data_IF_807841204899
#
_entry.id   IF_807841204899
#
_cell.length_a   1.000
_cell.length_b   1.000
_cell.length_c   1.000
_cell.angle_alpha   90.00
_cell.angle_beta   90.00
_cell.angle_gamma   90.00
#
_symmetry.space_group_name_H-M   'P 1'
#
loop_
_entity.id
_entity.type
_entity.pdbx_description
1 polymer ?
#
# COMPACT_ATOMS: atom_id res chain seq x y z
N UNK A 1 -29.40 37.11 -45.40
CA UNK A 1 -27.46 37.06 -44.82
C UNK A 1 -27.64 37.83 -43.46
N UNK A 2 -27.85 36.43 -42.63
CA UNK A 2 -26.97 36.74 -40.84
C UNK A 2 -27.20 35.12 -40.55
N UNK A 3 -25.43 34.60 -40.37
CA UNK A 3 -24.92 33.70 -40.45
C UNK A 3 -25.59 33.09 -39.02
N UNK A 4 -25.52 31.77 -38.99
CA UNK A 4 -25.59 30.88 -38.29
C UNK A 4 -23.91 30.49 -38.00
N UNK A 5 -23.38 30.90 -36.41
CA UNK A 5 -22.19 30.39 -35.90
C UNK A 5 -22.43 29.18 -35.73
N UNK A 6 -21.29 27.99 -35.92
CA UNK A 6 -21.31 26.46 -36.09
C UNK A 6 -21.32 26.46 -33.96
N UNK A 7 -21.90 25.58 -33.44
CA UNK A 7 -21.74 25.63 -31.79
C UNK A 7 -20.59 24.62 -31.98
N UNK A 8 -19.44 25.31 -30.95
CA UNK A 8 -17.86 24.60 -30.67
C UNK A 8 -18.22 23.01 -30.32
N UNK A 9 -17.85 22.34 -30.94
CA UNK A 9 -17.82 21.00 -30.54
C UNK A 9 -16.40 21.33 -29.45
N UNK A 10 -17.04 20.77 -27.93
CA UNK A 10 -16.02 20.64 -26.93
C UNK A 10 -15.63 18.99 -27.19
N UNK A 11 -14.39 19.07 -27.62
CA UNK A 11 -13.19 18.31 -27.51
C UNK A 11 -12.83 17.63 -26.36
N UNK A 12 -13.41 16.05 -25.71
CA UNK A 12 -12.56 15.73 -24.75
C UNK A 12 -11.62 16.17 -24.22
N UNK A 13 -11.54 16.87 -23.47
CA UNK A 13 -10.06 16.82 -22.46
C UNK A 13 -9.49 15.02 -21.93
N UNK A 14 -8.88 14.81 -22.78
CA UNK A 14 -8.05 13.82 -22.45
C UNK A 14 -6.82 13.99 -21.62
N UNK A 15 -6.86 13.98 -20.09
CA UNK A 15 -6.40 14.50 -19.35
C UNK A 15 -4.70 14.42 -19.18
N UNK A 16 -3.91 15.29 -19.60
CA UNK A 16 -2.77 15.70 -20.14
C UNK A 16 -1.86 15.29 -18.35
N UNK A 17 -1.12 13.91 -18.05
CA UNK A 17 -0.48 13.90 -17.00
C UNK A 17 0.07 15.43 -16.54
N UNK A 18 0.15 16.07 -15.19
CA UNK A 18 0.84 16.82 -15.02
C UNK A 18 2.56 16.69 -15.15
N UNK A 19 3.00 18.04 -15.45
CA UNK A 19 4.77 17.38 -15.85
C UNK A 19 5.73 16.92 -14.47
N UNK A 20 5.16 17.13 -13.07
CA UNK A 20 5.40 16.69 -11.82
C UNK A 20 5.11 15.27 -11.62
N UNK A 21 4.07 14.59 -12.04
CA UNK A 21 3.20 13.54 -11.95
C UNK A 21 4.08 12.28 -12.78
N UNK A 22 4.48 12.98 -14.35
CA UNK A 22 5.65 12.69 -15.57
C UNK A 22 6.55 11.84 -14.30
N UNK A 23 7.28 13.03 -13.91
CA UNK A 23 8.93 12.90 -13.52
C UNK A 23 8.64 11.92 -12.31
N UNK A 24 7.47 12.04 -11.49
CA UNK A 24 7.74 11.08 -10.20
C UNK A 24 7.54 9.91 -10.96
N UNK A 25 6.68 9.28 -12.38
CA UNK A 25 6.48 8.03 -12.69
C UNK A 25 7.79 7.17 -13.25
N UNK A 26 8.43 8.41 -14.07
CA UNK A 26 9.67 8.38 -14.19
C UNK A 26 11.00 7.48 -13.68
N UNK A 27 10.95 8.58 -12.44
CA UNK A 27 11.61 8.70 -11.39
C UNK A 27 11.90 6.75 -10.38
N UNK A 28 10.21 6.66 -10.64
CA UNK A 28 10.11 5.61 -9.84
C UNK A 28 9.84 4.31 -11.10
N UNK A 29 10.36 4.16 -12.07
CA UNK A 29 10.09 3.19 -13.47
C UNK A 29 8.60 3.04 -13.50
N UNK A 30 8.23 3.32 -13.03
CA UNK A 30 6.36 2.65 -12.81
C UNK A 30 5.63 2.52 -14.51
N UNK A 31 5.64 1.18 -14.38
CA UNK A 31 4.97 0.18 -15.65
C UNK A 31 3.32 0.40 -15.77
N UNK A 32 2.80 0.54 -17.07
CA UNK A 32 1.36 0.35 -17.40
C UNK A 32 1.22 -0.91 -16.96
N UNK A 33 -0.18 -1.13 -16.37
CA UNK A 33 -0.33 -2.44 -15.61
C UNK A 33 -1.90 -2.91 -15.26
N UNK A 34 -2.50 -2.35 -16.50
CA UNK A 34 -4.03 -2.52 -15.53
C UNK A 34 -4.20 -3.56 -15.76
N UNK A 35 -4.41 -4.53 -16.69
CA UNK A 35 -4.75 -6.01 -15.96
C UNK A 35 -4.19 -6.55 -14.71
N UNK A 36 -2.80 -6.52 -14.11
CA UNK A 36 -2.20 -6.83 -13.13
C UNK A 36 -2.93 -6.69 -11.60
N UNK A 37 -3.91 -5.44 -11.86
CA UNK A 37 -4.77 -5.40 -10.50
C UNK A 37 -6.42 -5.78 -11.14
N UNK A 38 -6.84 -6.65 -11.46
CA UNK A 38 -7.88 -7.91 -11.48
C UNK A 38 -8.02 -8.16 -10.23
N UNK A 39 -9.07 -8.32 -9.32
CA UNK A 39 -9.22 -8.82 -8.33
C UNK A 39 -10.24 -10.19 -8.88
N UNK A 40 -9.68 -11.40 -8.69
CA UNK A 40 -10.82 -12.22 -8.67
C UNK A 40 -10.78 -12.65 -7.31
N UNK A 41 -11.86 -12.86 -6.77
CA UNK A 41 -12.48 -13.60 -5.05
C UNK A 41 -12.08 -14.98 -5.25
N UNK A 42 -12.36 -15.68 -5.79
CA UNK A 42 -12.36 -17.02 -5.97
C UNK A 42 -11.44 -17.73 -6.20
N UNK A 43 -10.80 -16.95 -7.31
CA UNK A 43 -9.26 -17.68 -7.14
C UNK A 43 -7.83 -17.15 -6.02
N UNK A 44 -8.38 -15.84 -5.36
CA UNK A 44 -7.24 -15.92 -3.80
C UNK A 44 -8.40 -16.30 -3.49
N UNK A 45 -9.66 -16.57 -2.74
CA UNK A 45 -9.95 -17.71 -2.13
C UNK A 45 -9.25 -19.02 -2.11
N UNK A 46 -9.09 -20.10 -3.40
CA UNK A 46 -8.52 -21.12 -3.65
C UNK A 46 -6.89 -20.96 -3.26
N UNK A 47 -6.58 -19.77 -3.57
CA UNK A 47 -4.69 -19.46 -3.10
C UNK A 47 -4.94 -19.65 -1.50
N UNK A 48 -5.26 -18.80 -0.82
CA UNK A 48 -5.11 -18.46 0.53
C UNK A 48 -6.02 -20.07 1.28
N UNK A 49 -6.63 -20.71 0.62
CA UNK A 49 -7.11 -22.13 1.33
C UNK A 49 -5.38 -23.39 1.00
N UNK A 50 -5.08 -22.80 -0.14
CA UNK A 50 -4.11 -23.66 -0.60
C UNK A 50 -2.52 -23.23 0.24
N UNK A 51 -2.37 -22.41 0.57
CA UNK A 51 -1.10 -22.01 1.26
C UNK A 51 0.16 -22.48 1.43
N UNK A 52 0.46 -22.36 -0.30
CA UNK A 52 1.42 -22.53 -0.54
C UNK A 52 3.04 -21.97 0.36
N UNK A 53 2.89 -21.05 0.55
CA UNK A 53 4.00 -20.33 1.88
C UNK A 53 4.06 -20.68 3.46
N UNK A 54 3.10 -22.01 3.34
CA UNK A 54 3.44 -22.89 4.65
C UNK A 54 4.60 -23.96 4.42
N UNK A 55 5.01 -24.43 2.98
CA UNK A 55 6.11 -25.29 2.88
C UNK A 55 7.32 -24.59 2.68
N UNK A 56 7.44 -23.32 2.26
CA UNK A 56 8.63 -22.66 1.47
C UNK A 56 8.70 -21.05 2.38
N UNK A 57 9.22 -20.68 3.51
CA UNK A 57 9.54 -19.69 3.84
C UNK A 57 10.14 -18.31 3.43
N UNK A 58 10.73 -18.69 2.18
CA UNK A 58 11.02 -18.02 0.72
C UNK A 58 10.44 -18.17 -0.47
N UNK A 59 8.87 -18.50 0.04
CA UNK A 59 8.02 -18.79 -1.05
C UNK A 59 7.38 -17.35 -2.24
N UNK A 60 7.67 -16.00 -1.32
CA UNK A 60 7.27 -14.74 -1.78
C UNK A 60 8.58 -14.00 -1.92
N UNK A 61 9.11 -13.56 -3.35
CA UNK A 61 10.29 -13.07 -3.37
C UNK A 61 9.38 -11.62 -4.37
N UNK A 62 8.96 -11.02 -4.40
CA UNK A 62 8.64 -10.09 -5.03
C UNK A 62 7.84 -9.33 -4.83
N UNK A 63 7.64 -8.27 -4.75
CA UNK A 63 6.56 -7.38 -4.20
C UNK A 63 5.88 -6.15 -5.57
N UNK A 64 5.04 -6.52 -6.35
CA UNK A 64 4.61 -5.19 -6.75
C UNK A 64 3.08 -4.08 -6.44
N UNK A 65 3.86 -2.86 -6.10
CA UNK A 65 3.14 -1.70 -5.50
C UNK A 65 2.38 -0.88 -6.34
N UNK A 66 0.83 -1.00 -5.87
CA UNK A 66 0.10 0.37 -7.09
C UNK A 66 0.87 1.73 -7.11
N UNK A 67 1.12 2.61 -8.51
CA UNK A 67 1.89 3.79 -7.59
C UNK A 67 0.57 4.42 -6.73
N UNK A 68 -0.68 4.25 -6.96
CA UNK A 68 -1.58 4.98 -5.99
C UNK A 68 -1.36 4.42 -4.34
N UNK A 69 -1.45 3.37 -4.29
CA UNK A 69 -0.98 2.76 -2.63
C UNK A 69 0.49 3.58 -2.48
N UNK A 70 1.61 3.62 -3.66
CA UNK A 70 2.95 4.25 -3.12
C UNK A 70 2.61 5.74 -3.11
N UNK A 71 2.08 6.44 -3.87
CA UNK A 71 1.56 7.80 -3.16
C UNK A 71 0.99 8.27 -1.73
N UNK A 72 -0.08 7.45 -1.89
CA UNK A 72 -0.87 7.50 -0.64
C UNK A 72 0.03 7.31 1.15
N UNK A 73 0.73 6.16 1.21
CA UNK A 73 1.84 5.95 1.47
C UNK A 73 3.04 7.06 1.96
N UNK A 74 3.89 7.28 1.15
CA UNK A 74 4.27 8.05 0.47
C UNK A 74 3.64 10.08 1.43
N UNK A 75 2.79 9.95 0.93
CA UNK A 75 1.88 11.63 1.28
C UNK A 75 1.48 11.47 2.78
N UNK A 76 0.89 9.85 2.97
CA UNK A 76 1.19 10.17 4.73
C UNK A 76 2.04 10.32 5.39
N UNK A 77 3.38 9.22 5.21
CA UNK A 77 4.97 9.39 5.82
C UNK A 77 5.16 11.41 5.85
N UNK A 78 4.59 11.99 5.12
CA UNK A 78 5.25 13.02 5.00
C UNK A 78 4.57 13.83 5.87
N UNK A 79 2.88 13.74 5.91
CA UNK A 79 2.15 14.42 6.88
C UNK A 79 2.22 14.36 8.48
N UNK A 80 3.10 12.94 8.72
CA UNK A 80 3.59 12.83 9.85
C UNK A 80 4.53 13.43 10.41
N UNK A 81 5.42 13.78 9.05
CA UNK A 81 6.72 14.85 9.74
C UNK A 81 7.45 14.05 9.81
N UNK A 82 8.23 13.96 11.64
CA UNK A 82 9.19 13.65 12.36
C UNK A 82 8.49 12.13 13.33
N UNK A 83 7.26 11.98 13.18
CA UNK A 83 6.15 10.98 14.16
C UNK A 83 6.14 9.71 13.00
N UNK A 84 6.18 8.30 14.04
CA UNK A 84 5.96 7.32 12.74
C UNK A 84 4.20 7.82 12.62
N UNK A 85 3.82 6.99 11.51
CA UNK A 85 2.65 6.90 10.98
C UNK A 85 2.78 5.20 10.98
N UNK A 86 1.25 4.56 10.58
CA UNK A 86 1.52 3.26 9.86
C UNK A 86 -0.28 3.06 9.53
N UNK A 87 -0.18 2.28 8.30
CA UNK A 87 -1.63 1.58 7.84
C UNK A 87 -1.90 0.56 7.20
N UNK A 88 -2.66 0.05 6.54
CA UNK A 88 -2.93 -0.88 6.20
C UNK A 88 -2.95 -1.05 4.33
N UNK A 89 -2.32 -2.41 3.81
CA UNK A 89 -2.13 -2.21 2.32
C UNK A 89 -3.27 -3.53 1.89
N UNK A 90 -4.16 -2.94 0.85
CA UNK A 90 -4.81 -3.90 0.38
C UNK A 90 -4.71 -4.19 -1.08
N UNK A 91 -4.68 -5.97 -1.43
CA UNK A 91 -3.61 -6.71 -2.53
C UNK A 91 -4.47 -7.80 -2.61
N UNK A 92 -3.76 -8.53 -3.57
CA UNK A 92 -3.96 -10.04 -3.69
C UNK A 92 -2.28 -10.77 -3.95
N UNK A 93 -2.70 -12.09 -3.82
CA UNK A 93 -1.41 -12.93 -4.19
C UNK A 93 -1.15 -13.42 -5.76
N UNK A 94 -0.56 -13.51 -6.36
CA UNK A 94 -0.02 -14.10 -8.15
C UNK A 94 1.02 -14.98 -7.46
N UNK A 95 0.75 -15.59 -7.67
CA UNK A 95 2.35 -17.10 -8.06
C UNK A 95 2.67 -16.27 -6.31
N UNK A 96 4.26 -16.28 -6.81
CA UNK A 96 5.29 -15.55 -5.59
C UNK A 96 5.50 -14.41 -5.72
N UNK A 97 4.35 -13.80 -6.13
CA UNK A 97 4.87 -12.49 -5.81
C UNK A 97 3.32 -11.57 -4.99
N UNK A 98 3.64 -10.51 -4.05
CA UNK A 98 2.49 -9.97 -3.39
C UNK A 98 1.77 -8.81 -4.37
N UNK A 99 0.67 -8.44 -4.57
CA UNK A 99 0.86 -7.00 -4.98
C UNK A 99 -0.54 -6.62 -4.43
N UNK A 100 0.30 -5.41 -3.89
CA UNK A 100 -0.44 -4.07 -3.46
C UNK A 100 -1.26 -3.19 -4.35
N UNK A 101 -2.84 -3.18 -4.40
CA UNK A 101 -3.49 -2.42 -5.11
C UNK A 101 -3.85 -0.96 -4.10
N UNK A 102 -3.94 -1.40 -3.09
CA UNK A 102 -4.70 0.35 -2.57
C UNK A 102 -3.99 0.43 -0.98
N UNK A 103 -3.71 1.22 -0.20
CA UNK A 103 -3.35 1.65 0.95
C UNK A 103 -3.95 2.66 1.61
N UNK A 104 -4.25 2.76 3.20
CA UNK A 104 -4.90 3.17 3.91
C UNK A 104 -4.29 3.44 5.11
N UNK A 105 -4.73 4.65 5.99
CA UNK A 105 -4.03 5.15 6.98
C UNK A 105 -4.40 4.72 8.69
N UNK A 106 -4.60 3.91 8.77
CA UNK A 106 -5.14 3.76 10.47
C UNK A 106 -4.93 4.91 11.27
N UNK A 107 -5.95 5.70 11.92
CA UNK A 107 -6.31 6.66 12.84
C UNK A 107 -5.38 6.71 14.16
N UNK A 108 -4.21 6.83 13.70
CA UNK A 108 -3.23 6.62 14.72
C UNK A 108 -1.84 7.89 14.54
N UNK A 109 -1.68 8.26 15.67
CA UNK A 109 -0.61 9.21 15.89
C UNK A 109 0.49 8.42 16.54
N UNK A 110 1.77 8.06 16.10
CA UNK A 110 2.88 7.57 17.01
C UNK A 110 3.66 8.98 17.74
N UNK A 111 3.36 9.08 18.69
CA UNK A 111 4.38 9.65 19.55
C UNK A 111 5.56 8.97 20.53
N UNK A 112 6.62 9.09 20.26
CA UNK A 112 7.85 8.49 20.92
C UNK A 112 7.27 8.26 22.72
N UNK A 113 6.34 8.81 23.41
CA UNK A 113 6.23 8.45 23.96
C UNK A 113 4.93 7.95 24.66
N UNK A 114 4.08 7.10 23.82
CA UNK A 114 2.86 7.21 24.37
C UNK A 114 2.25 5.66 23.45
N UNK A 115 2.99 4.72 24.11
CA UNK A 115 2.18 3.42 24.37
C UNK A 115 1.70 2.76 23.73
N UNK A 116 0.49 3.66 24.26
CA UNK A 116 -1.04 3.35 23.99
C UNK A 116 -1.66 3.82 22.24
N UNK A 117 -0.67 4.27 21.46
CA UNK A 117 -1.01 5.00 20.47
C UNK A 117 -1.01 3.33 19.06
N UNK A 118 0.27 2.75 19.16
CA UNK A 118 0.71 1.64 19.02
C UNK A 118 -0.20 0.29 19.16
N UNK A 119 -0.56 -0.14 20.55
CA UNK A 119 -1.06 -0.78 20.82
C UNK A 119 -3.07 -0.62 20.12
N UNK A 120 -3.42 0.76 19.74
CA UNK A 120 -4.54 1.28 19.56
C UNK A 120 -4.41 0.72 17.69
N UNK A 121 -3.66 0.82 17.11
CA UNK A 121 -3.16 0.50 15.62
C UNK A 121 -3.28 -0.69 15.36
N UNK A 122 -2.73 -1.42 16.40
CA UNK A 122 -2.74 -3.08 16.14
C UNK A 122 -3.86 -3.45 16.66
N UNK A 123 -5.28 -2.99 17.66
CA UNK A 123 -6.33 -3.23 17.70
C UNK A 123 -7.42 -2.95 16.30
N UNK A 124 -7.10 -1.87 15.64
CA UNK A 124 -7.50 -1.51 14.06
C UNK A 124 -7.23 -2.43 13.15
N UNK A 125 -5.91 -2.58 12.95
CA UNK A 125 -4.95 -3.54 12.18
C UNK A 125 -6.01 -5.00 12.14
N UNK A 126 -6.38 -5.47 13.82
CA UNK A 126 -6.86 -6.57 13.54
C UNK A 126 -7.75 -6.60 13.07
N UNK A 127 -9.03 -5.37 13.56
CA UNK A 127 -10.32 -5.61 13.31
C UNK A 127 -10.58 -5.58 11.53
N UNK A 128 -9.81 -4.50 11.17
CA UNK A 128 -9.60 -4.32 9.45
C UNK A 128 -9.28 -5.72 8.43
N UNK A 129 -8.46 -6.65 8.90
CA UNK A 129 -7.83 -7.47 8.19
C UNK A 129 -8.92 -8.72 8.49
N UNK A 130 -9.90 -8.85 9.63
CA UNK A 130 -10.81 -9.72 10.11
C UNK A 130 -12.17 -8.98 9.18
N UNK A 131 -12.17 -7.83 8.46
CA UNK A 131 -13.41 -7.34 8.00
C UNK A 131 -13.13 -7.44 6.45
N UNK A 132 -11.93 -7.70 6.17
CA UNK A 132 -11.66 -7.56 4.21
C UNK A 132 -10.37 -8.77 4.15
N UNK A 133 -10.91 -9.61 3.52
CA UNK A 133 -10.13 -10.62 3.02
C UNK A 133 -8.74 -9.88 1.80
N UNK A 134 -9.19 -8.82 1.17
CA UNK A 134 -8.14 -8.11 0.50
C UNK A 134 -7.07 -7.48 1.07
N UNK A 135 -6.95 -7.44 2.63
CA UNK A 135 -5.49 -7.30 3.04
C UNK A 135 -4.88 -8.18 3.60
N UNK A 136 -3.18 -7.96 2.63
CA UNK A 136 -2.51 -8.26 2.27
C UNK A 136 -0.95 -8.31 3.27
N UNK A 137 -1.18 -6.96 4.26
CA UNK A 137 -0.10 -6.53 4.80
C UNK A 137 -0.47 -5.12 5.91
N UNK A 138 0.76 -4.57 6.04
CA UNK A 138 0.36 -3.67 6.90
C UNK A 138 2.07 -2.47 5.99
N UNK A 139 1.66 -0.98 6.40
CA UNK A 139 2.74 -0.33 6.20
C UNK A 139 3.14 0.82 7.37
N UNK A 140 4.23 1.51 7.72
CA UNK A 140 4.84 2.55 8.19
C UNK A 140 6.11 3.19 7.87
N UNK A 141 5.95 4.26 8.51
CA UNK A 141 6.95 4.87 8.36
C UNK A 141 8.31 5.01 9.65
N UNK A 142 9.83 5.15 9.15
CA UNK A 142 10.59 5.61 9.84
C UNK A 142 11.68 6.60 9.61
N UNK A 143 11.01 7.99 9.84
CA UNK A 143 11.33 9.64 9.33
C UNK A 143 13.02 9.46 10.12
N UNK A 144 13.93 9.48 8.96
CA UNK A 144 15.19 9.42 9.17
C UNK A 144 16.16 8.40 9.25
N UNK A 145 15.48 7.39 9.55
CA UNK A 145 16.51 6.04 9.82
C UNK A 145 16.53 4.83 8.81
N UNK A 146 16.25 5.02 7.46
CA UNK A 146 15.91 4.45 6.60
C UNK A 146 14.72 3.07 6.72
N UNK A 147 14.85 2.12 5.76
CA UNK A 147 13.97 1.11 5.28
C UNK A 147 14.22 0.01 6.27
N UNK A 148 14.27 -0.79 7.18
CA UNK A 148 14.64 -2.20 8.42
C UNK A 148 13.54 -1.75 9.69
N UNK A 149 13.10 -3.57 9.99
CA UNK A 149 12.61 -3.52 10.57
C UNK A 149 12.90 -3.69 12.56
N UNK A 150 12.32 -2.93 13.13
CA UNK A 150 13.07 -2.97 14.51
C UNK A 150 12.71 -4.33 15.28
N UNK A 151 12.82 -4.34 16.15
CA UNK A 151 12.71 -5.41 17.10
C UNK A 151 11.20 -5.91 17.59
N UNK A 152 10.63 -4.48 17.39
CA UNK A 152 9.05 -4.64 17.26
C UNK A 152 8.27 -5.14 16.29
N UNK A 153 8.78 -4.25 15.20
CA UNK A 153 8.48 -4.26 14.25
C UNK A 153 8.81 -6.01 13.67
N UNK A 154 9.62 -6.85 13.82
CA UNK A 154 9.75 -8.01 13.65
C UNK A 154 8.52 -8.53 14.37
N UNK A 155 8.84 -8.79 15.87
CA UNK A 155 7.75 -9.19 16.50
C UNK A 155 6.04 -9.16 16.02
N UNK A 156 5.96 -8.06 15.88
CA UNK A 156 4.98 -7.78 14.83
C UNK A 156 4.12 -8.71 13.90
N UNK A 157 5.51 -8.21 12.70
CA UNK A 157 5.09 -8.79 11.49
C UNK A 157 4.99 -10.35 11.47
N UNK A 158 5.76 -10.96 13.12
CA UNK A 158 6.00 -13.00 13.29
C UNK A 158 4.25 -13.39 13.82
N UNK A 159 4.17 -12.83 14.67
CA UNK A 159 2.24 -12.83 15.01
C UNK A 159 1.34 -12.41 13.31
N UNK A 160 1.67 -11.53 12.74
CA UNK A 160 1.09 -11.17 11.51
C UNK A 160 0.51 -12.25 10.88
N UNK A 161 1.89 -12.88 10.65
CA UNK A 161 2.29 -14.57 9.96
C UNK A 161 1.92 -15.24 10.24
N UNK A 162 1.94 -15.38 11.51
CA UNK A 162 0.99 -16.40 12.11
C UNK A 162 0.00 -16.64 12.17
N UNK A 163 -0.77 -15.52 12.20
CA UNK A 163 -2.47 -15.63 11.83
C UNK A 163 -3.53 -14.82 10.77
N UNK A 164 -2.48 -13.91 10.05
CA UNK A 164 -2.82 -12.85 9.39
C UNK A 164 -2.75 -13.20 8.22
N UNK A 165 -2.30 -14.35 7.59
CA UNK A 165 -1.06 -14.96 5.98
C UNK A 165 -2.04 -14.90 5.28
N UNK A 166 -1.47 -14.68 3.66
CA UNK A 166 -0.26 -13.79 3.83
C UNK A 166 0.06 -12.41 4.11
N UNK A 167 0.89 -11.73 4.98
CA UNK A 167 0.94 -10.77 5.08
C UNK A 167 2.40 -10.17 5.16
N UNK A 168 2.22 -9.06 4.59
CA UNK A 168 3.76 -8.16 4.54
C UNK A 168 3.49 -7.18 5.12
N UNK A 169 5.00 -6.74 5.52
CA UNK A 169 5.67 -5.15 6.41
C UNK A 169 6.48 -4.51 5.31
N UNK A 170 5.84 -3.25 5.41
CA UNK A 170 6.39 -2.27 4.19
C UNK A 170 6.82 -1.19 5.22
N UNK A 171 8.46 -0.30 4.86
CA UNK A 171 8.86 0.12 5.44
C UNK A 171 9.03 1.30 4.62
N UNK A 172 8.45 2.54 4.92
CA UNK A 172 8.44 4.14 3.81
C UNK A 172 9.29 5.12 4.64
N UNK A 173 10.47 5.03 4.08
CA UNK A 173 11.48 6.37 4.23
C UNK A 173 10.79 7.43 4.00
N UNK A 174 10.74 8.83 4.40
CA UNK A 174 10.83 9.72 4.23
C UNK A 174 11.90 10.94 4.71
N UNK A 175 12.57 11.61 3.83
CA UNK A 175 13.68 12.48 4.17
C UNK A 175 12.52 13.98 4.11
N UNK A 176 12.99 14.65 5.28
CA UNK A 176 12.50 15.86 5.41
C UNK A 176 13.89 16.52 4.96
N UNK A 177 13.90 17.89 4.33
CA UNK A 177 15.00 18.68 3.60
C UNK A 177 15.08 20.13 5.30
#
# INVERSE_FOLDING_TARGET
MDGVEPMDSATSSDGASSMPLRTWELANNVQPAEQIYRYDTAEQQAIRAAKPWEKDPHYFKEIKICALALLKMVMHARRGGNLEVMGLVQGKVDANTLIVMDSFALPVEGTETRVNAQEQAYEYMTIYTELSESVVGWYHSHPGYGCWLSGIDVSTQALNQQFQEPFVAIVVFEFSF
#
